data_IF_748674709049
#
_entry.id   IF_748674709049
#
_cell.length_a   1.000
_cell.length_b   1.000
_cell.length_c   1.000
_cell.angle_alpha   90.00
_cell.angle_beta   90.00
_cell.angle_gamma   90.00
#
_symmetry.space_group_name_H-M   'P 1'
#
loop_
_entity.id
_entity.type
_entity.pdbx_description
1 polymer ?
#
# COMPACT_ATOMS: atom_id res chain seq x y z
N UNK A 1 5.99 -33.92 24.38
CA UNK A 1 6.40 -32.63 23.01
C UNK A 1 6.56 -33.59 21.87
N UNK A 2 6.01 -33.20 20.84
CA UNK A 2 6.33 -33.16 19.28
C UNK A 2 5.58 -32.91 18.34
N UNK A 3 6.08 -31.55 17.70
CA UNK A 3 5.82 -30.40 16.73
C UNK A 3 4.69 -31.58 15.37
N UNK A 4 3.46 -31.01 15.13
CA UNK A 4 3.31 -31.40 13.86
C UNK A 4 3.27 -30.45 12.96
N UNK A 5 4.12 -31.22 12.01
CA UNK A 5 4.99 -30.31 10.94
C UNK A 5 3.86 -30.29 9.86
N UNK A 6 3.49 -29.18 9.97
CA UNK A 6 2.03 -28.65 8.69
C UNK A 6 2.76 -28.73 7.61
N UNK A 7 2.83 -28.99 6.74
CA UNK A 7 3.12 -29.00 5.42
C UNK A 7 2.31 -28.18 4.75
N UNK A 8 3.08 -26.92 4.39
CA UNK A 8 1.93 -25.46 3.51
C UNK A 8 2.80 -26.16 2.18
N UNK A 9 1.70 -26.84 2.05
CA UNK A 9 1.07 -26.68 0.08
C UNK A 9 1.50 -25.68 -0.81
N UNK A 10 2.32 -25.48 -1.74
CA UNK A 10 2.65 -23.81 -2.79
C UNK A 10 1.51 -23.77 -3.09
N UNK A 11 0.71 -22.55 -3.26
CA UNK A 11 -0.34 -22.31 -4.69
C UNK A 11 -0.11 -22.82 -5.69
N UNK A 12 -0.85 -23.27 -6.67
CA UNK A 12 -1.18 -23.68 -8.13
C UNK A 12 -1.34 -22.42 -9.00
N UNK A 13 -0.30 -22.27 -9.88
CA UNK A 13 -0.25 -21.16 -10.78
C UNK A 13 -1.54 -21.22 -11.55
N UNK A 14 -2.93 -20.67 -11.40
CA UNK A 14 -4.13 -20.43 -11.96
C UNK A 14 -5.25 -20.73 -11.13
N UNK A 15 -5.59 -20.70 -10.04
CA UNK A 15 -6.77 -20.65 -9.02
C UNK A 15 -6.44 -19.14 -8.39
N UNK A 16 -5.77 -18.23 -9.62
CA UNK A 16 -6.05 -16.38 -8.98
C UNK A 16 -8.26 -16.31 -9.63
N UNK A 17 -8.84 -15.91 -9.12
CA UNK A 17 -10.16 -15.71 -9.05
C UNK A 17 -10.07 -15.05 -10.26
N UNK A 18 -10.59 -15.20 -10.98
CA UNK A 18 -11.14 -15.10 -12.54
C UNK A 18 -12.17 -13.46 -12.28
N UNK A 19 -11.28 -12.07 -12.40
CA UNK A 19 -12.42 -11.02 -12.03
C UNK A 19 -13.50 -11.23 -12.89
N UNK A 20 -14.66 -10.83 -12.16
CA UNK A 20 -15.79 -10.96 -12.70
C UNK A 20 -16.73 -9.62 -12.83
N UNK A 21 -16.54 -9.62 -14.10
CA UNK A 21 -17.10 -8.44 -14.85
C UNK A 21 -17.79 -7.98 -14.64
N UNK A 22 -19.02 -8.38 -13.79
CA UNK A 22 -20.15 -7.90 -13.43
C UNK A 22 -20.09 -7.26 -12.42
N UNK A 23 -18.99 -7.41 -11.48
CA UNK A 23 -18.99 -6.96 -9.82
C UNK A 23 -18.80 -5.56 -9.88
N UNK A 24 -20.07 -4.75 -9.58
CA UNK A 24 -20.17 -3.42 -9.02
C UNK A 24 -19.00 -3.21 -8.50
N UNK A 25 -17.49 -2.92 -8.65
CA UNK A 25 -16.70 -2.72 -7.35
C UNK A 25 -17.61 -1.71 -6.55
N UNK A 26 -17.84 -2.23 -5.01
CA UNK A 26 -18.35 -1.74 -3.83
C UNK A 26 -17.60 -0.30 -3.96
N UNK A 27 -18.06 0.95 -3.71
CA UNK A 27 -17.48 2.29 -3.05
C UNK A 27 -15.85 2.42 -2.45
N UNK A 28 -16.12 1.43 -1.44
CA UNK A 28 -14.98 1.15 -0.83
C UNK A 28 -13.72 0.75 -1.41
N UNK A 29 -14.09 -0.74 -2.42
CA UNK A 29 -12.94 -1.09 -3.29
C UNK A 29 -12.51 -0.31 -4.42
N UNK A 30 -13.62 0.65 -4.81
CA UNK A 30 -13.23 2.17 -5.53
C UNK A 30 -12.05 2.86 -5.14
N UNK A 31 -12.02 3.12 -3.85
CA UNK A 31 -11.45 4.19 -2.98
C UNK A 31 -10.05 3.95 -2.41
N UNK A 32 -10.78 2.26 -2.26
CA UNK A 32 -9.03 1.57 -1.54
C UNK A 32 -7.89 1.29 -3.20
N UNK A 33 -8.54 1.31 -4.43
CA UNK A 33 -7.60 1.18 -5.27
C UNK A 33 -7.32 2.77 -6.15
N UNK A 34 -8.04 3.93 -6.04
CA UNK A 34 -7.50 4.79 -5.53
C UNK A 34 -6.11 5.24 -4.47
N UNK A 35 -6.57 4.90 -3.51
CA UNK A 35 -5.66 5.13 -2.46
C UNK A 35 -3.78 3.82 -3.08
N UNK A 36 -4.45 2.91 -3.17
CA UNK A 36 -3.14 2.25 -4.21
C UNK A 36 -2.72 2.62 -4.92
N UNK A 37 -3.45 3.01 -6.08
CA UNK A 37 -2.90 3.67 -7.23
C UNK A 37 -2.44 4.99 -7.30
N UNK A 38 -1.79 5.46 -6.18
CA UNK A 38 -1.55 6.78 -5.83
C UNK A 38 0.21 6.63 -6.21
N UNK A 39 -0.03 7.67 -6.91
CA UNK A 39 2.02 7.28 -7.19
C UNK A 39 2.72 8.53 -7.14
N UNK A 40 3.83 8.47 -7.01
CA UNK A 40 4.86 9.77 -6.78
C UNK A 40 5.94 9.79 -7.79
N UNK A 41 6.16 10.86 -8.19
CA UNK A 41 7.29 11.31 -9.05
C UNK A 41 8.82 10.32 -8.84
N UNK A 42 9.33 9.19 -9.56
CA UNK A 42 10.95 8.71 -9.20
C UNK A 42 12.00 10.09 -8.64
N UNK A 43 12.98 10.07 -7.86
CA UNK A 43 13.75 10.73 -7.85
C UNK A 43 15.15 10.44 -9.23
N UNK A 44 15.21 9.38 -9.32
CA UNK A 44 16.39 8.76 -10.60
C UNK A 44 15.80 9.47 -12.05
N UNK A 45 14.60 9.19 -12.19
CA UNK A 45 14.25 8.99 -13.76
C UNK A 45 13.05 9.99 -13.69
N UNK A 46 13.09 10.93 -14.49
CA UNK A 46 12.04 12.22 -14.62
C UNK A 46 11.02 11.43 -15.53
N UNK A 47 9.44 12.22 -15.40
CA UNK A 47 8.85 11.41 -15.59
C UNK A 47 7.94 9.89 -15.35
N UNK A 48 8.54 9.56 -14.84
CA UNK A 48 8.13 8.00 -14.18
C UNK A 48 7.93 7.95 -12.58
N UNK A 49 6.55 7.65 -12.33
CA UNK A 49 5.70 7.68 -11.66
C UNK A 49 5.97 5.81 -10.88
N UNK A 50 6.21 6.34 -9.35
CA UNK A 50 6.52 5.23 -8.75
C UNK A 50 5.27 5.18 -7.82
N UNK A 51 4.81 3.67 -7.28
CA UNK A 51 4.34 3.60 -5.73
C UNK A 51 4.88 4.41 -4.63
N UNK A 52 3.91 4.72 -3.56
CA UNK A 52 4.69 5.42 -2.21
C UNK A 52 5.87 4.35 -1.54
N UNK A 53 5.50 3.20 -2.18
CA UNK A 53 6.68 1.55 -1.17
C UNK A 53 7.69 2.20 -2.47
N UNK A 54 7.22 2.00 -3.67
CA UNK A 54 8.65 1.58 -4.65
C UNK A 54 9.20 2.62 -4.23
N UNK A 55 9.16 4.48 -4.10
CA UNK A 55 9.76 5.41 -4.02
C UNK A 55 10.38 5.17 -2.83
N UNK A 56 9.82 4.93 -1.61
CA UNK A 56 10.53 4.33 -0.43
C UNK A 56 11.80 3.51 -0.35
N UNK A 57 11.35 2.24 -1.02
CA UNK A 57 12.39 1.11 -1.48
C UNK A 57 13.83 2.31 -2.44
N UNK A 58 13.39 2.75 -3.37
CA UNK A 58 14.36 3.89 -4.05
C UNK A 58 15.30 4.77 -3.52
N UNK A 59 14.75 5.04 -2.14
CA UNK A 59 15.30 6.13 -1.32
C UNK A 59 16.48 5.49 -0.09
N UNK A 60 15.76 4.14 0.25
CA UNK A 60 16.78 3.27 1.10
C UNK A 60 18.18 2.73 -0.07
N UNK A 61 17.50 2.61 -1.32
CA UNK A 61 18.96 1.80 -1.64
C UNK A 61 19.99 2.58 -2.06
N UNK A 62 19.75 3.69 -2.47
CA UNK A 62 20.40 5.25 -2.32
C UNK A 62 21.09 5.10 -1.07
N UNK A 63 20.39 5.26 0.16
CA UNK A 63 21.77 5.36 1.33
C UNK A 63 22.49 4.05 1.69
N UNK A 64 22.06 3.22 1.17
CA UNK A 64 23.03 1.51 1.10
C UNK A 64 24.15 1.52 0.46
N UNK A 65 24.56 2.46 -0.59
CA UNK A 65 25.32 2.70 -1.26
C UNK A 65 26.93 2.93 -0.53
N UNK A 66 27.26 3.28 0.85
CA UNK A 66 28.94 3.46 1.09
C UNK A 66 28.35 5.10 1.25
N UNK A 67 27.79 5.94 0.91
CA UNK A 67 27.43 7.63 1.82
C UNK A 67 26.39 8.00 2.05
N UNK A 68 26.11 6.70 3.30
CA UNK A 68 25.15 6.63 3.87
C UNK A 68 24.79 8.36 5.03
N UNK A 69 26.21 9.05 4.76
CA UNK A 69 25.53 10.49 5.61
C UNK A 69 25.61 11.27 5.00
N UNK A 70 25.13 11.46 3.64
CA UNK A 70 25.27 12.43 2.89
C UNK A 70 23.92 13.24 3.32
N UNK A 71 23.96 14.18 3.40
CA UNK A 71 22.51 14.94 4.23
C UNK A 71 21.59 15.19 3.26
N UNK A 72 22.03 14.89 1.36
CA UNK A 72 20.71 15.24 0.77
C UNK A 72 19.92 13.93 0.84
N UNK A 73 20.58 12.67 0.66
CA UNK A 73 20.00 11.53 0.68
C UNK A 73 19.24 10.69 1.98
N UNK A 74 19.09 11.55 3.40
CA UNK A 74 19.14 11.27 4.05
C UNK A 74 17.72 12.49 4.52
N UNK A 75 17.73 13.61 3.49
CA UNK A 75 16.47 14.47 3.29
C UNK A 75 15.58 13.59 2.58
N UNK A 76 15.90 13.17 1.81
CA UNK A 76 14.95 12.54 0.12
C UNK A 76 14.70 11.09 0.93
N UNK A 77 15.23 10.29 1.82
CA UNK A 77 14.86 9.24 2.84
C UNK A 77 13.71 9.86 3.62
N UNK A 78 14.17 11.37 4.59
CA UNK A 78 13.18 10.98 5.32
C UNK A 78 11.77 11.97 4.99
N UNK A 79 11.55 12.62 3.57
CA UNK A 79 10.62 13.12 2.95
C UNK A 79 10.29 11.37 2.13
N UNK A 80 10.29 10.48 1.52
CA UNK A 80 9.90 9.42 1.17
C UNK A 80 8.98 8.64 2.51
N UNK A 81 9.62 8.83 3.20
CA UNK A 81 8.88 8.08 4.52
C UNK A 81 7.85 8.67 5.29
N UNK A 82 8.11 9.91 5.34
CA UNK A 82 6.60 10.99 5.79
C UNK A 82 5.54 11.00 4.51
N UNK A 83 6.40 10.53 3.58
CA UNK A 83 5.30 10.58 2.19
C UNK A 83 4.34 9.26 2.57
N UNK A 84 5.23 7.91 2.72
CA UNK A 84 4.39 6.40 2.88
C UNK A 84 3.74 6.61 4.13
N UNK A 85 3.97 7.42 5.33
CA UNK A 85 3.43 7.20 6.35
C UNK A 85 2.16 8.14 6.61
N UNK A 86 2.03 9.40 5.70
CA UNK A 86 1.13 9.81 5.71
C UNK A 86 -0.49 9.14 4.64
N UNK A 87 0.37 8.53 3.73
CA UNK A 87 -0.38 7.98 2.35
C UNK A 87 -1.14 6.32 3.33
N UNK A 88 -0.39 5.88 4.19
CA UNK A 88 -0.85 4.41 4.70
C UNK A 88 -1.52 5.08 5.99
N UNK A 89 -1.44 6.22 6.79
CA UNK A 89 -2.56 6.27 7.76
C UNK A 89 -3.49 6.98 7.27
N UNK A 90 -3.63 7.75 6.27
CA UNK A 90 -5.09 8.09 5.51
C UNK A 90 -5.57 7.03 4.85
N UNK A 91 -4.95 6.11 4.15
CA UNK A 91 -5.43 5.04 3.74
C UNK A 91 -6.26 4.38 4.67
N UNK A 92 -6.07 3.94 6.08
CA UNK A 92 -6.47 3.43 7.18
C UNK A 92 -7.61 4.22 8.01
N UNK A 93 -7.54 5.69 7.83
CA UNK A 93 -8.64 6.49 8.40
C UNK A 93 -9.79 7.00 8.00
N UNK A 94 -9.50 6.78 6.44
CA UNK A 94 -10.65 6.38 5.04
C UNK A 94 -11.31 5.35 5.60
N UNK A 95 -10.92 4.16 5.32
CA UNK A 95 -11.14 2.84 5.89
C UNK A 95 -12.30 2.86 6.74
N UNK A 96 -11.71 3.03 8.02
CA UNK A 96 -12.35 3.06 9.28
C UNK A 96 -13.60 4.05 9.24
N UNK A 97 -13.52 5.39 8.64
CA UNK A 97 -14.47 6.10 8.44
C UNK A 97 -15.92 6.15 7.52
N UNK A 98 -15.33 4.44 6.46
CA UNK A 98 -16.71 4.14 6.22
C UNK A 98 -17.63 3.23 6.68
N UNK A 99 -16.55 2.23 7.12
CA UNK A 99 -16.74 1.00 7.90
C UNK A 99 -18.09 1.68 9.32
N UNK A 100 -17.42 2.78 9.65
CA UNK A 100 -18.25 4.14 10.80
C UNK A 100 -19.42 4.07 10.00
N UNK A 101 -19.63 4.76 8.80
CA UNK A 101 -20.59 5.28 8.23
C UNK A 101 -21.78 3.79 7.92
N UNK A 102 -21.38 2.72 7.52
CA UNK A 102 -21.83 1.92 7.09
C UNK A 102 -23.10 0.89 8.22
N UNK A 103 -22.02 1.20 9.48
CA UNK A 103 -22.53 0.45 11.01
C UNK A 103 -24.24 1.22 11.09
N UNK A 104 -23.33 2.56 11.19
CA UNK A 104 -24.29 3.79 11.62
C UNK A 104 -25.95 3.60 10.78
N UNK A 105 -25.37 3.64 9.75
CA UNK A 105 -26.42 3.29 8.50
C UNK A 105 -27.36 2.24 8.60
N UNK A 106 -26.99 0.85 9.26
CA UNK A 106 -27.79 -0.06 9.48
C UNK A 106 -28.40 -0.35 10.68
N UNK A 107 -27.56 0.27 11.83
CA UNK A 107 -28.59 0.93 13.04
C UNK A 107 -30.01 1.76 12.84
N UNK A 108 -29.41 3.04 12.11
CA UNK A 108 -30.59 3.52 11.90
C UNK A 108 -32.11 3.29 10.87
N UNK A 109 -31.89 1.92 10.34
CA UNK A 109 -32.83 0.87 9.71
C UNK A 109 -33.40 -0.30 10.24
N UNK A 110 -32.94 -0.49 11.94
CA UNK A 110 -33.18 -1.55 12.26
C UNK A 110 -34.13 -0.88 13.31
#
# INVERSE_FOLDING_TARGET
MSEMLRVIKAPVPGDDPVPDPNKKENFITRLFEKFAGATVESTKEKGKRHSFTDHLNEQIDELGTGDSSDPQKLARYQKAMMMFSVHTNAQASVIKGIGDVDKGVIRDFN
#
